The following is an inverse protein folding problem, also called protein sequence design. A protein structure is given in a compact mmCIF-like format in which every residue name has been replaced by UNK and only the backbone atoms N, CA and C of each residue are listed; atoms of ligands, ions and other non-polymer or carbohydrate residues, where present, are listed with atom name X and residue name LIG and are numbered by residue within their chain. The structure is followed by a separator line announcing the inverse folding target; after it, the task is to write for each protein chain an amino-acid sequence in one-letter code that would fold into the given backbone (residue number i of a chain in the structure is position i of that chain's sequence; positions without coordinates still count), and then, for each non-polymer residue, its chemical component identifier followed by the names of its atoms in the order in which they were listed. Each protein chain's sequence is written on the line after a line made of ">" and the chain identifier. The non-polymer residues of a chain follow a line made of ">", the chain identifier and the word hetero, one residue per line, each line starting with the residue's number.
data_IF_455732347097
#
_entry.id   IF_455732347097
#
_cell.length_a   1.000
_cell.length_b   1.000
_cell.length_c   1.000
_cell.angle_alpha   90.00
_cell.angle_beta   90.00
_cell.angle_gamma   90.00
#
_symmetry.space_group_name_H-M   'P 1'
#
loop_
_entity.id
_entity.type
_entity.pdbx_description
1 polymer ?
#
# COMPACT_ATOMS: atom_id res chain seq x y z
N UNK A 1 5.79 -0.38 -9.88
CA UNK A 1 4.65 0.72 -9.47
C UNK A 1 5.44 1.47 -8.26
N UNK A 2 5.48 2.63 -8.02
CA UNK A 2 6.36 3.17 -6.55
C UNK A 2 5.17 4.18 -7.02
N UNK A 3 5.33 5.11 -5.39
CA UNK A 3 4.25 6.22 -5.15
C UNK A 3 5.46 7.32 -5.74
N UNK A 4 5.13 7.79 -6.80
CA UNK A 4 5.49 9.67 -7.69
C UNK A 4 4.08 10.13 -7.03
N UNK A 5 4.55 11.52 -7.17
CA UNK A 5 3.80 13.07 -6.42
C UNK A 5 2.72 12.55 -7.83
N UNK A 6 2.98 12.44 -8.89
CA UNK A 6 1.48 12.14 -9.98
C UNK A 6 0.59 11.11 -9.07
N UNK A 7 1.24 9.56 -8.78
CA UNK A 7 0.38 8.49 -8.59
C UNK A 7 -0.81 9.03 -7.26
N UNK A 8 0.20 9.57 -6.24
CA UNK A 8 -0.56 10.26 -5.27
C UNK A 8 -1.41 11.27 -5.53
N UNK A 9 -1.40 12.03 -6.08
CA UNK A 9 -2.50 12.81 -6.45
C UNK A 9 -3.71 12.47 -7.37
N UNK A 10 -3.43 11.55 -7.97
CA UNK A 10 -4.22 10.74 -8.70
C UNK A 10 -4.99 9.74 -8.30
N UNK A 11 -4.20 9.16 -6.98
CA UNK A 11 -5.08 8.42 -6.06
C UNK A 11 -6.00 9.34 -5.05
N UNK A 12 -5.36 10.59 -4.64
CA UNK A 12 -6.62 10.82 -3.87
C UNK A 12 -7.55 11.82 -4.39
N UNK A 13 -7.73 12.21 -5.90
CA UNK A 13 -8.72 12.71 -6.71
C UNK A 13 -9.57 11.43 -7.08
N UNK A 14 -8.96 10.45 -7.66
CA UNK A 14 -10.33 9.34 -7.91
C UNK A 14 -10.77 8.85 -6.82
N UNK A 15 -10.30 8.58 -5.79
CA UNK A 15 -10.65 8.34 -4.45
C UNK A 15 -11.66 9.42 -4.04
N UNK A 16 -11.93 10.02 -4.39
CA UNK A 16 -12.97 10.90 -4.12
C UNK A 16 -14.00 11.19 -5.26
N UNK A 17 -13.80 11.47 -6.27
CA UNK A 17 -14.46 10.72 -7.41
C UNK A 17 -15.28 9.72 -7.23
N UNK A 18 -14.92 8.45 -6.96
CA UNK A 18 -15.39 7.71 -7.15
C UNK A 18 -16.29 7.32 -5.55
N UNK A 19 -15.89 7.88 -4.35
CA UNK A 19 -16.70 8.54 -3.43
C UNK A 19 -18.05 8.79 -3.78
N UNK A 20 -17.81 9.59 -4.27
CA UNK A 20 -19.41 10.45 -4.50
C UNK A 20 -20.65 10.34 -5.82
N UNK A 21 -19.74 8.95 -6.78
CA UNK A 21 -20.38 8.63 -8.27
C UNK A 21 -21.26 7.69 -7.04
N UNK A 22 -22.30 7.68 -7.75
CA UNK A 22 -23.58 7.07 -6.67
C UNK A 22 -23.51 5.40 -7.41
N UNK A 23 -22.93 5.88 -8.87
CA UNK A 23 -22.61 4.14 -9.69
C UNK A 23 -21.97 3.42 -9.24
N UNK A 24 -20.48 3.88 -8.44
CA UNK A 24 -19.41 2.94 -8.01
C UNK A 24 -19.87 2.17 -6.70
N UNK A 25 -20.05 1.49 -6.55
CA UNK A 25 -20.64 0.09 -5.26
C UNK A 25 -19.75 -0.04 -4.28
N UNK A 26 -17.88 -0.08 -5.01
CA UNK A 26 -16.82 -0.85 -4.26
C UNK A 26 -15.83 -0.13 -5.28
N UNK A 27 -14.65 0.04 -4.59
CA UNK A 27 -13.97 0.03 -5.12
C UNK A 27 -12.07 -0.76 -5.15
N UNK A 28 -11.67 -1.19 -6.08
CA UNK A 28 -10.83 -2.29 -6.36
C UNK A 28 -9.64 -1.75 -6.51
N UNK A 29 -8.55 -1.43 -5.65
CA UNK A 29 -7.00 -1.17 -5.93
C UNK A 29 -6.16 -2.43 -6.65
N UNK A 30 -5.47 -2.23 -7.64
CA UNK A 30 -4.82 -3.27 -8.31
C UNK A 30 -3.17 -2.29 -8.64
N UNK A 31 -2.26 -3.14 -8.72
CA UNK A 31 -0.86 -2.72 -9.58
C UNK A 31 -1.17 -2.77 -10.97
N UNK A 32 -0.86 -2.16 -11.91
CA UNK A 32 -0.42 -2.44 -13.05
C UNK A 32 0.92 -3.26 -13.69
N UNK A 33 0.94 -4.24 -14.39
CA UNK A 33 2.27 -4.89 -14.77
C UNK A 33 2.52 -6.24 -13.94
N UNK A 34 3.34 -6.83 -13.21
CA UNK A 34 3.71 -7.87 -12.55
C UNK A 34 3.61 -7.64 -11.08
N UNK A 35 3.42 -6.25 -10.71
CA UNK A 35 3.36 -5.97 -9.41
C UNK A 35 2.77 -4.82 -8.82
N UNK A 36 2.17 -5.14 -7.53
CA UNK A 36 1.43 -4.04 -7.09
C UNK A 36 1.63 -2.90 -6.42
N UNK A 37 2.67 -2.67 -5.69
CA UNK A 37 3.39 -1.43 -5.30
C UNK A 37 4.34 -1.40 -4.68
N UNK A 38 5.38 -0.99 -4.95
CA UNK A 38 7.29 -1.10 -4.47
C UNK A 38 7.22 0.21 -3.57
N UNK A 39 6.37 0.76 -2.84
CA UNK A 39 6.63 1.76 -1.93
C UNK A 39 7.05 3.25 -2.61
N UNK A 40 7.50 4.28 -2.04
CA UNK A 40 7.73 5.36 -2.21
C UNK A 40 9.00 5.27 -3.12
N UNK A 41 8.86 6.60 -4.22
CA UNK A 41 9.69 6.56 -4.89
C UNK A 41 11.08 6.88 -4.86
N UNK A 42 12.16 6.10 -4.72
CA UNK A 42 12.97 6.12 -4.32
C UNK A 42 14.18 6.85 -5.21
N UNK A 43 13.96 6.20 -6.04
CA UNK A 43 14.87 7.31 -7.40
C UNK A 43 14.61 8.72 -7.62
N UNK A 44 13.04 9.05 -7.36
CA UNK A 44 12.84 10.34 -7.56
C UNK A 44 13.41 11.41 -5.75
N UNK A 45 13.30 10.57 -4.69
CA UNK A 45 13.89 11.51 -3.49
C UNK A 45 15.29 11.27 -3.92
N UNK A 46 16.27 9.85 -4.31
CA UNK A 46 17.41 10.45 -4.12
C UNK A 46 18.00 11.58 -5.23
N UNK A 47 17.25 11.69 -6.77
CA UNK A 47 17.43 12.90 -7.40
C UNK A 47 17.27 13.73 -7.07
N UNK A 48 16.13 14.41 -5.96
CA UNK A 48 16.33 15.56 -5.66
C UNK A 48 17.01 15.92 -4.49
N UNK A 49 17.60 15.05 -3.84
CA UNK A 49 18.43 15.08 -2.66
C UNK A 49 19.48 15.61 -2.90
N UNK A 50 20.08 15.01 -4.26
CA UNK A 50 21.55 15.41 -5.18
C UNK A 50 21.32 16.76 -5.36
N UNK A 51 20.65 16.87 -6.61
CA UNK A 51 20.27 18.21 -7.21
C UNK A 51 19.56 19.18 -6.57
N UNK A 52 18.37 19.21 -5.35
CA UNK A 52 17.62 20.27 -4.84
C UNK A 52 17.62 19.97 -3.65
N UNK A 53 18.46 19.62 -2.85
CA UNK A 53 18.81 19.23 -1.57
C UNK A 53 17.88 20.16 -0.30
N UNK A 54 17.89 21.22 -0.54
CA UNK A 54 17.19 22.20 0.49
C UNK A 54 15.56 22.40 0.41
N UNK A 55 15.32 22.64 -0.92
CA UNK A 55 13.97 22.53 -1.06
C UNK A 55 13.42 21.01 -0.63
N UNK A 56 14.21 19.81 -1.11
CA UNK A 56 13.72 18.94 -0.38
C UNK A 56 13.15 18.18 0.88
N UNK A 57 13.94 18.87 1.31
CA UNK A 57 14.09 18.65 3.05
C UNK A 57 13.02 19.14 3.41
N UNK A 58 13.15 20.74 3.03
CA UNK A 58 12.14 21.75 3.31
C UNK A 58 10.60 21.33 3.17
N UNK A 59 10.16 20.76 1.61
CA UNK A 59 9.17 20.33 1.22
C UNK A 59 8.96 18.82 1.89
N UNK A 60 9.57 18.03 2.29
CA UNK A 60 9.64 16.46 2.46
C UNK A 60 8.19 16.32 3.48
N UNK A 61 8.18 16.97 4.25
CA UNK A 61 6.83 16.85 5.34
C UNK A 61 5.28 17.27 4.68
N UNK A 62 5.40 17.94 4.17
CA UNK A 62 4.27 18.39 3.05
C UNK A 62 3.94 16.57 2.10
N UNK A 63 5.03 16.62 1.34
CA UNK A 63 5.14 15.22 0.73
C UNK A 63 4.06 13.98 1.55
N UNK A 64 5.28 13.98 2.64
CA UNK A 64 4.27 13.15 3.55
C UNK A 64 3.04 12.74 4.09
N UNK A 65 2.87 14.17 4.69
CA UNK A 65 1.29 14.80 4.46
C UNK A 65 0.57 14.55 3.56
N UNK A 66 0.27 14.89 2.52
CA UNK A 66 0.08 14.39 1.05
C UNK A 66 -0.40 12.99 0.94
N UNK A 67 1.00 12.05 1.07
CA UNK A 67 0.91 10.67 1.30
C UNK A 67 -0.41 9.89 1.94
N UNK A 68 -0.54 10.77 3.00
CA UNK A 68 -1.16 10.44 4.30
C UNK A 68 -2.73 10.67 3.90
N UNK A 69 -2.72 11.88 3.11
CA UNK A 69 -4.04 12.24 2.63
C UNK A 69 -4.95 11.39 1.33
N UNK A 70 -4.08 10.39 0.51
CA UNK A 70 -4.20 9.40 -0.11
C UNK A 70 -5.24 8.24 0.54
N UNK A 71 -4.57 8.03 1.66
CA UNK A 71 -4.36 6.75 2.92
C UNK A 71 -6.00 7.45 3.05
N UNK A 72 -6.13 8.48 3.97
CA UNK A 72 -6.99 8.84 4.71
C UNK A 72 -8.48 8.88 3.65
N UNK A 73 -8.30 9.41 2.51
CA UNK A 73 -9.26 9.43 1.31
C UNK A 73 -9.79 7.44 1.25
N UNK A 74 -9.08 6.91 1.17
CA UNK A 74 -9.06 5.78 0.91
C UNK A 74 -10.04 4.73 2.29
N UNK A 75 -9.75 4.83 3.47
CA UNK A 75 -9.92 4.71 4.87
C UNK A 75 -11.72 5.06 4.91
N UNK A 76 -11.72 6.19 4.74
CA UNK A 76 -12.90 6.82 5.01
C UNK A 76 -14.43 6.82 4.26
N UNK A 77 -13.74 6.23 3.14
CA UNK A 77 -14.76 5.91 1.83
C UNK A 77 -15.71 5.01 2.18
N UNK A 78 -17.09 5.28 2.03
CA UNK A 78 -18.26 5.10 2.39
C UNK A 78 -18.55 4.15 1.46
N UNK A 79 -17.59 3.30 0.57
CA UNK A 79 -17.96 1.98 -0.11
C UNK A 79 -16.84 1.02 0.37
N UNK A 80 -16.75 -0.18 -0.11
CA UNK A 80 -16.11 -0.94 0.44
C UNK A 80 -14.69 -1.28 -0.57
N UNK A 81 -13.69 -1.26 -0.44
CA UNK A 81 -12.43 -1.03 -0.93
C UNK A 81 -11.55 -2.40 -0.82
N UNK A 82 -11.04 -2.99 -1.94
CA UNK A 82 -10.67 -4.17 -2.05
C UNK A 82 -9.05 -4.30 -2.69
N UNK A 83 -7.93 -4.39 -1.91
CA UNK A 83 -6.93 -4.35 -2.52
C UNK A 83 -6.73 -5.88 -3.51
N UNK A 84 -6.35 -6.11 -4.98
CA UNK A 84 -6.33 -7.13 -5.76
C UNK A 84 -4.66 -7.31 -5.89
N UNK A 85 -3.62 -8.07 -4.99
CA UNK A 85 -2.48 -7.43 -4.92
C UNK A 85 -1.89 -9.08 -5.94
N UNK A 86 -0.76 -8.64 -6.62
CA UNK A 86 -0.08 -9.25 -7.42
C UNK A 86 1.59 -9.14 -7.20
N UNK A 87 1.83 -10.04 -6.92
CA UNK A 87 3.83 -9.71 -7.06
C UNK A 87 3.89 -9.04 -5.96
N UNK A 88 5.08 -7.82 -5.89
CA UNK A 88 5.39 -7.13 -4.52
C UNK A 88 4.15 -6.46 -4.33
N UNK A 89 4.37 -6.17 -2.94
CA UNK A 89 3.54 -5.44 -1.83
C UNK A 89 4.82 -4.58 -0.82
N UNK A 90 5.21 -3.68 -1.22
CA UNK A 90 6.61 -2.89 -0.14
C UNK A 90 6.40 -2.03 0.55
N UNK A 91 6.65 -1.40 1.24
CA UNK A 91 6.98 -0.53 1.91
C UNK A 91 5.41 0.42 2.09
N UNK A 92 5.09 1.58 1.32
CA UNK A 92 3.81 2.25 1.32
C UNK A 92 2.48 1.19 0.59
N UNK A 93 3.09 0.14 -0.08
CA UNK A 93 2.32 -0.62 -0.88
C UNK A 93 1.53 -1.98 0.08
N UNK A 94 2.12 -1.76 1.19
CA UNK A 94 1.81 -2.69 2.45
C UNK A 94 0.96 -2.09 3.14
N UNK A 95 1.28 -0.93 3.48
CA UNK A 95 0.75 0.17 4.62
C UNK A 95 -0.85 0.48 3.46
N UNK A 96 -1.45 0.45 2.13
CA UNK A 96 -2.49 1.11 1.24
C UNK A 96 -3.08 -0.65 0.91
N UNK A 97 -2.76 -1.61 1.23
CA UNK A 97 -3.32 -2.80 1.43
C UNK A 97 -3.78 -2.67 2.72
N UNK A 98 -3.26 -2.38 4.35
CA UNK A 98 -3.54 -2.44 5.57
C UNK A 98 -4.64 -1.56 5.97
N UNK A 99 -5.04 -0.67 4.60
CA UNK A 99 -6.02 0.32 4.64
C UNK A 99 -7.48 -0.04 3.76
N UNK A 100 -6.77 -0.88 2.81
CA UNK A 100 -8.28 -1.54 2.47
C UNK A 100 -9.18 -2.23 3.39
N UNK A 101 -10.37 -2.38 3.16
CA UNK A 101 -11.59 -3.38 3.78
C UNK A 101 -11.50 -4.80 3.88
N UNK A 102 -10.71 -5.25 2.58
CA UNK A 102 -10.57 -6.83 2.07
C UNK A 102 -9.52 -6.68 1.07
N UNK A 103 -8.54 -7.74 1.14
CA UNK A 103 -7.24 -8.09 0.05
C UNK A 103 -7.50 -9.47 -0.21
N UNK A 104 -7.03 -9.95 -1.61
CA UNK A 104 -6.98 -10.84 -2.38
C UNK A 104 -5.68 -10.76 -2.83
N UNK A 105 -4.74 -12.18 -3.14
CA UNK A 105 -3.47 -11.74 -3.85
C UNK A 105 -3.15 -12.81 -4.29
N UNK A 106 -2.38 -13.15 -5.37
CA UNK A 106 -1.84 -14.08 -6.17
C UNK A 106 -0.81 -14.52 -5.01
N UNK A 107 -0.51 -16.20 -5.15
CA UNK A 107 -0.08 -16.98 -4.61
C UNK A 107 1.53 -16.97 -4.42
N UNK A 108 1.83 -16.52 -5.79
CA UNK A 108 3.64 -15.62 -5.90
C UNK A 108 3.82 -14.37 -5.35
N UNK A 109 2.61 -13.51 -4.22
CA UNK A 109 2.76 -12.37 -3.74
C UNK A 109 3.85 -12.25 -2.65
N UNK A 110 4.70 -11.22 -2.67
CA UNK A 110 5.12 -11.44 -1.11
C UNK A 110 5.45 -9.63 -0.80
N UNK A 111 5.37 -9.67 0.44
CA UNK A 111 5.00 -8.64 1.34
C UNK A 111 6.62 -7.83 2.01
N UNK A 112 6.57 -6.93 2.43
CA UNK A 112 7.70 -6.41 3.49
C UNK A 112 7.19 -5.10 3.34
N UNK A 113 7.63 -4.47 4.93
CA UNK A 113 7.53 -3.10 5.16
C UNK A 113 8.68 -2.14 4.68
N UNK A 114 9.66 -3.03 4.47
CA UNK A 114 10.84 -2.04 4.14
C UNK A 114 11.24 -0.84 4.74
N UNK A 115 10.71 0.08 5.34
CA UNK A 115 10.58 1.34 5.67
C UNK A 115 12.67 1.35 6.26
N UNK A 116 13.01 0.89 7.07
CA UNK A 116 13.97 0.21 7.70
C UNK A 116 15.46 -0.05 7.40
N UNK A 117 15.02 -0.26 5.64
CA UNK A 117 16.30 -0.57 4.61
C UNK A 117 17.31 0.76 4.16
N UNK A 118 16.33 1.88 4.53
CA UNK A 118 16.55 3.19 3.71
C UNK A 118 16.19 4.37 5.40
N UNK A 119 16.29 3.81 6.56
CA UNK A 119 16.40 4.81 7.30
C UNK A 119 15.19 5.11 8.34
N UNK A 120 13.95 5.06 7.52
CA UNK A 120 12.92 5.85 7.09
C UNK A 120 12.05 4.46 8.56
N UNK A 121 11.30 5.14 9.56
CA UNK A 121 9.70 4.63 9.93
C UNK A 121 9.05 4.24 8.93
N UNK A 122 7.90 3.01 9.17
CA UNK A 122 6.73 2.94 8.54
C UNK A 122 5.77 4.55 8.61
N UNK A 123 5.20 4.36 7.32
CA UNK A 123 3.75 5.50 7.26
C UNK A 123 2.89 5.09 6.21
N UNK A 124 1.84 5.84 6.12
CA UNK A 124 0.73 5.49 5.70
C UNK A 124 -0.06 4.84 6.46
N UNK A 125 -0.06 4.70 7.39
CA UNK A 125 -1.12 3.89 8.68
C UNK A 125 -0.24 2.95 9.03
N UNK A 126 0.75 2.33 8.30
CA UNK A 126 1.33 1.16 9.03
C UNK A 126 1.42 1.31 9.99
N UNK A 127 1.98 1.58 11.00
CA UNK A 127 1.97 1.95 12.71
C UNK A 127 0.55 1.79 13.57
N UNK A 128 -0.29 2.27 12.32
CA UNK A 128 -1.44 2.56 13.69
C UNK A 128 -2.40 0.63 13.27
N UNK A 129 -2.15 0.15 11.69
CA UNK A 129 -3.50 -0.61 11.59
C UNK A 129 -2.15 -2.03 11.83
N UNK A 130 -0.78 -2.76 11.38
CA UNK A 130 -0.65 -3.53 11.26
C UNK A 130 -0.75 -4.35 12.92
N UNK A 131 -0.46 -3.65 13.60
CA UNK A 131 -0.97 -4.03 14.97
C UNK A 131 -2.05 -4.69 15.37
N UNK A 132 -3.24 -4.08 14.82
CA UNK A 132 -4.33 -4.15 14.92
C UNK A 132 -4.63 -5.09 14.24
N UNK A 133 -3.91 -5.99 13.17
CA UNK A 133 -4.07 -6.95 12.18
C UNK A 133 -3.50 -7.91 12.60
N UNK A 134 -2.14 -8.31 13.36
CA UNK A 134 -1.30 -8.67 13.57
C UNK A 134 -1.04 -9.67 14.44
N UNK A 135 -1.11 -8.19 15.47
CA UNK A 135 -0.88 -8.29 16.84
C UNK A 135 0.36 -7.23 16.89
N UNK A 136 0.66 -6.75 18.55
CA UNK A 136 1.21 -5.75 18.43
C UNK A 136 3.20 -6.42 18.42
N UNK A 137 3.22 -7.77 18.14
CA UNK A 137 4.81 -8.42 18.34
C UNK A 137 4.84 -8.67 17.09
N UNK A 138 4.30 -9.54 16.59
CA UNK A 138 4.13 -9.99 15.00
C UNK A 138 4.39 -8.48 13.63
N UNK A 139 3.60 -7.31 14.31
CA UNK A 139 4.05 -5.94 13.94
C UNK A 139 5.48 -5.77 13.79
N UNK A 140 5.88 -5.91 15.70
CA UNK A 140 7.15 -5.25 15.15
C UNK A 140 8.24 -5.98 14.87
N UNK A 141 8.17 -7.36 14.61
CA UNK A 141 9.18 -8.40 13.78
C UNK A 141 8.74 -8.01 12.35
N UNK A 142 7.80 -7.47 12.00
CA UNK A 142 7.81 -7.11 10.65
C UNK A 142 8.29 -5.54 10.69
N UNK A 143 7.92 -4.71 11.24
CA UNK A 143 8.90 -3.17 11.16
C UNK A 143 10.08 -3.08 11.48
N UNK A 144 10.64 -3.80 12.25
CA UNK A 144 12.12 -4.25 12.73
C UNK A 144 13.03 -4.83 11.85
N UNK A 145 12.67 -5.92 11.84
CA UNK A 145 13.24 -6.66 10.80
C UNK A 145 13.23 -6.53 9.37
N UNK A 146 11.93 -6.17 8.74
CA UNK A 146 11.92 -5.46 7.17
C UNK A 146 11.64 -7.26 6.24
N UNK A 147 11.84 -8.18 6.96
CA UNK A 147 12.09 -9.16 6.15
C UNK A 147 10.82 -9.53 5.04
N UNK A 148 11.22 -9.89 4.11
CA UNK A 148 10.07 -10.20 2.89
C UNK A 148 9.38 -11.69 3.55
N UNK A 149 8.06 -11.78 3.37
CA UNK A 149 7.25 -12.36 3.96
C UNK A 149 5.88 -13.18 2.55
N UNK A 150 5.79 -14.66 2.33
CA UNK A 150 5.15 -14.69 1.41
C UNK A 150 3.27 -14.49 1.44
N UNK A 151 2.82 -14.76 0.45
CA UNK A 151 1.15 -14.46 0.46
C UNK A 151 0.76 -15.68 1.45
N UNK A 152 1.11 -16.98 1.87
CA UNK A 152 0.69 -17.77 2.84
C UNK A 152 1.11 -16.59 4.29
N UNK A 153 2.13 -16.54 4.30
CA UNK A 153 2.43 -15.91 6.18
C UNK A 153 1.40 -14.86 5.95
N UNK A 154 1.27 -13.97 4.98
CA UNK A 154 0.61 -12.41 5.02
C UNK A 154 -1.18 -13.76 5.38
N UNK A 155 -1.59 -14.35 4.96
CA UNK A 155 -2.69 -14.67 5.25
C UNK A 155 -3.25 -15.01 6.75
N UNK A 156 -1.52 -16.03 7.12
CA UNK A 156 -1.90 -16.86 8.17
C UNK A 156 -1.85 -15.72 9.76
N UNK A 157 -0.90 -14.48 9.10
CA UNK A 157 -1.16 -13.00 9.73
C UNK A 157 -2.24 -12.03 9.72
N UNK A 158 -3.65 -12.74 8.71
CA UNK A 158 -4.73 -11.97 8.51
C UNK A 158 -4.99 -10.65 8.03
N UNK A 159 -3.21 -10.53 7.35
CA UNK A 159 -2.98 -9.38 6.32
C UNK A 159 -3.80 -9.48 5.09
N UNK A 160 -4.19 -10.91 4.52
CA UNK A 160 -5.12 -10.95 3.21
C UNK A 160 -6.46 -12.03 4.01
N UNK A 161 -7.55 -11.35 3.11
CA UNK A 161 -8.73 -12.40 3.23
C UNK A 161 -8.08 -13.99 2.03
N UNK A 162 -7.78 -14.02 1.38
CA UNK A 162 -7.93 -14.88 0.22
C UNK A 162 -6.44 -14.87 -0.61
N UNK A 163 -5.80 -15.95 -1.27
CA UNK A 163 -4.79 -16.49 -1.84
C UNK A 163 -5.71 -17.41 -2.73
N UNK A 164 -5.22 -17.10 -4.04
CA UNK A 164 -5.47 -17.53 -5.07
C UNK A 164 -4.19 -17.83 -6.40
N UNK A 165 -4.20 -18.87 -7.25
CA UNK A 165 -3.52 -18.83 -8.31
C UNK A 165 -3.39 -17.66 -8.98
N UNK A 166 -2.18 -17.19 -9.71
CA UNK A 166 -1.60 -16.14 -9.86
C UNK A 166 -2.95 -15.85 -11.11
N UNK A 167 -2.98 -16.50 -12.24
CA UNK A 167 -3.62 -16.70 -13.49
C UNK A 167 -5.21 -16.20 -13.08
N UNK A 168 -5.92 -16.31 -11.72
CA UNK A 168 -7.03 -16.36 -11.23
C UNK A 168 -7.89 -15.12 -10.58
N UNK A 169 -6.08 -14.71 -10.04
CA UNK A 169 -6.40 -13.24 -9.67
C UNK A 169 -7.36 -11.96 -9.85
N UNK A 170 -7.40 -12.31 -10.69
CA UNK A 170 -8.36 -11.21 -11.68
C UNK A 170 -9.87 -11.47 -11.92
N UNK A 171 -10.03 -12.76 -12.02
CA UNK A 171 -11.62 -13.13 -12.28
C UNK A 171 -12.11 -13.62 -10.90
N UNK A 172 -10.98 -14.18 -10.07
CA UNK A 172 -12.18 -14.12 -8.35
C UNK A 172 -12.08 -12.36 -7.52
N UNK A 173 -10.73 -11.81 -8.32
CA UNK A 173 -10.99 -10.50 -7.86
C UNK A 173 -12.46 -9.77 -8.46
N UNK A 174 -13.08 -9.99 -9.78
CA UNK A 174 -14.50 -10.01 -10.07
C UNK A 174 -15.92 -10.13 -9.65
N UNK A 175 -15.47 -11.44 -8.83
CA UNK A 175 -16.34 -12.24 -8.05
C UNK A 175 -16.71 -11.72 -7.02
N UNK A 176 -16.18 -10.74 -6.28
CA UNK A 176 -16.40 -9.77 -5.28
C UNK A 176 -16.94 -8.62 -5.03
#
# INVERSE_FOLDING_TARGET
>A
NALSMEMRDLLIEHSAKFEKDPAVRCVVIRGAGTHFMAGGDIRGFHKSLTTEKEAHLAGFEMRVVKAHQAIYQIRRMQKPVLASVQGAAAGFGLSLILNCDLAIASDDSFFTLAYRHIGLSADGGATYFLPRVVGERKALEIALLGERFSAQEAKDNNILNWIVPKDQLVAETAKM
#
